data_IF_001914896146
#
_entry.id   IF_001914896146
#
_cell.length_a   1.000
_cell.length_b   1.000
_cell.length_c   1.000
_cell.angle_alpha   90.00
_cell.angle_beta   90.00
_cell.angle_gamma   90.00
#
_symmetry.space_group_name_H-M   'P 1'
#
loop_
_entity.id
_entity.type
_entity.pdbx_description
1 polymer ?
#
# COMPACT_ATOMS: atom_id res chain seq x y z
N UNK A 1 -0.66 -12.25 -6.65
CA UNK A 1 -0.94 -11.04 -5.39
C UNK A 1 -0.14 -11.31 -4.28
N UNK A 2 1.34 -9.88 -3.77
CA UNK A 2 2.06 -10.84 -3.16
C UNK A 2 1.95 -9.41 -2.09
N UNK A 3 1.59 -10.46 -0.76
CA UNK A 3 1.27 -9.80 0.62
C UNK A 3 2.92 -9.82 1.32
N UNK A 4 2.83 -8.01 1.64
CA UNK A 4 4.10 -8.03 1.98
C UNK A 4 4.07 -8.24 3.65
N UNK A 5 3.21 -7.38 4.43
CA UNK A 5 3.05 -8.04 6.28
C UNK A 5 1.01 -8.17 6.39
N UNK A 6 1.13 -8.62 7.26
CA UNK A 6 0.23 -9.11 7.54
C UNK A 6 -0.11 -9.12 9.33
N UNK A 7 -0.79 -8.14 9.24
CA UNK A 7 -0.72 -7.57 11.34
C UNK A 7 -2.41 -8.01 12.05
N UNK A 8 -2.14 -8.68 12.89
CA UNK A 8 -3.39 -9.21 13.58
C UNK A 8 -3.99 -7.96 14.64
N UNK A 9 -5.15 -7.57 14.57
CA UNK A 9 -5.34 -6.80 16.10
C UNK A 9 -6.53 -7.41 16.66
N UNK A 10 -6.74 -6.89 17.59
CA UNK A 10 -8.17 -6.52 18.16
C UNK A 10 -9.39 -6.45 18.00
N UNK A 11 -10.35 -6.50 17.99
CA UNK A 11 -12.04 -6.33 17.71
C UNK A 11 -11.84 -4.95 17.98
N UNK A 12 -11.50 -3.83 18.68
CA UNK A 12 -11.40 -2.92 18.96
C UNK A 12 -10.43 -2.09 18.33
N UNK A 13 -9.34 -2.68 17.99
CA UNK A 13 -8.64 -1.79 17.32
C UNK A 13 -8.85 -1.93 15.77
N UNK A 14 -9.47 -2.86 15.53
CA UNK A 14 -9.82 -3.25 13.91
C UNK A 14 -11.12 -2.16 13.83
N UNK A 15 -11.96 -1.95 14.78
CA UNK A 15 -13.13 -0.73 14.73
C UNK A 15 -12.52 0.33 14.81
N UNK A 16 -11.77 0.54 15.47
CA UNK A 16 -10.84 1.84 15.91
C UNK A 16 -10.42 2.17 14.16
N UNK A 17 -9.21 1.25 13.85
CA UNK A 17 -8.49 1.54 12.58
C UNK A 17 -9.13 1.49 11.16
N UNK A 18 -10.40 0.99 11.51
CA UNK A 18 -11.86 1.33 10.23
C UNK A 18 -11.90 2.22 10.53
N UNK A 19 -12.88 2.81 11.38
CA UNK A 19 -13.11 4.37 11.55
C UNK A 19 -12.50 5.38 10.80
N UNK A 20 -11.52 5.37 11.56
CA UNK A 20 -10.09 6.13 11.06
C UNK A 20 -9.72 6.30 10.08
N UNK A 21 -9.43 5.05 8.86
CA UNK A 21 -9.15 5.39 7.56
C UNK A 21 -10.45 5.78 6.70
N UNK A 22 -11.61 5.03 6.93
CA UNK A 22 -12.50 6.00 6.42
C UNK A 22 -12.87 7.18 6.40
N UNK A 23 -12.95 7.82 8.11
CA UNK A 23 -12.96 9.02 8.12
C UNK A 23 -12.01 9.91 7.09
N UNK A 24 -10.77 9.64 7.22
CA UNK A 24 -9.66 10.49 6.49
C UNK A 24 -9.44 9.74 5.41
N UNK A 25 -10.35 8.92 4.54
CA UNK A 25 -10.47 8.33 3.08
C UNK A 25 -10.83 9.29 1.82
N UNK A 26 -11.11 9.77 1.00
CA UNK A 26 -11.82 10.28 0.43
C UNK A 26 -11.79 8.59 -0.82
N UNK A 27 -13.51 8.54 -0.57
CA UNK A 27 -14.18 7.38 -1.06
C UNK A 27 -13.72 7.68 -3.20
N UNK A 28 -13.15 6.41 -3.70
CA UNK A 28 -13.53 6.21 -4.84
C UNK A 28 -13.90 5.13 -5.29
N UNK A 29 -14.78 5.06 -6.22
CA UNK A 29 -15.33 3.84 -7.04
C UNK A 29 -14.67 2.86 -7.80
N UNK A 30 -13.49 3.62 -8.24
CA UNK A 30 -12.34 2.42 -8.95
C UNK A 30 -11.72 2.17 -8.28
N UNK A 31 -11.13 0.11 -8.43
CA UNK A 31 -10.54 -0.37 -7.89
C UNK A 31 -8.75 0.49 -8.34
N UNK A 32 -7.80 0.15 -6.80
CA UNK A 32 -6.85 0.81 -7.19
C UNK A 32 -5.34 -0.29 -7.85
N UNK A 33 -6.29 -1.22 -7.92
CA UNK A 33 -4.75 -2.21 -9.28
C UNK A 33 -4.90 -1.53 -10.61
N UNK A 34 -5.50 -0.43 -11.14
CA UNK A 34 -5.29 0.06 -12.53
C UNK A 34 -4.80 1.52 -12.51
N UNK A 35 -5.28 2.33 -11.75
CA UNK A 35 -5.59 3.89 -11.61
C UNK A 35 -4.26 4.79 -11.01
N UNK A 36 -3.57 5.36 -11.43
CA UNK A 36 -2.82 6.41 -11.04
C UNK A 36 -3.24 7.90 -11.09
N UNK A 37 -4.17 8.15 -11.18
CA UNK A 37 -5.04 9.47 -11.23
C UNK A 37 -4.23 10.39 -10.07
N UNK A 38 -3.63 11.70 -10.15
CA UNK A 38 -3.54 12.54 -9.42
C UNK A 38 -4.77 12.83 -8.38
N UNK A 39 -4.41 13.45 -7.58
CA UNK A 39 -6.03 13.95 -6.87
C UNK A 39 -5.87 14.71 -5.97
N UNK A 40 -6.19 16.17 -6.42
CA UNK A 40 -6.54 17.21 -5.80
C UNK A 40 -7.27 16.72 -4.29
N UNK A 41 -6.48 16.09 -3.57
CA UNK A 41 -7.08 15.52 -2.42
C UNK A 41 -7.68 16.96 -1.30
N UNK A 42 -8.64 17.52 -0.58
CA UNK A 42 -9.13 17.97 0.22
C UNK A 42 -8.07 18.15 1.42
N UNK A 43 -7.63 19.05 2.22
CA UNK A 43 -6.68 19.41 3.12
C UNK A 43 -6.78 18.27 4.04
N UNK A 44 -7.77 17.50 4.60
CA UNK A 44 -8.25 16.79 5.57
C UNK A 44 -7.84 15.60 5.32
N UNK A 45 -7.95 15.21 3.87
CA UNK A 45 -7.67 13.53 3.10
C UNK A 45 -6.36 13.24 3.55
N UNK A 46 -6.43 12.07 4.12
CA UNK A 46 -4.90 11.60 3.92
C UNK A 46 -4.84 10.15 3.11
N UNK A 47 -5.80 9.47 3.01
CA UNK A 47 -5.77 7.71 2.10
C UNK A 47 -7.21 8.06 1.13
N UNK A 48 -7.01 6.90 0.08
CA UNK A 48 -7.49 6.80 -0.72
C UNK A 48 -8.48 5.84 -0.26
N UNK A 49 -9.90 5.59 -0.02
CA UNK A 49 -10.57 4.53 0.10
C UNK A 49 -11.78 3.64 -1.37
N UNK A 50 -11.32 2.34 -1.05
CA UNK A 50 -12.00 2.18 -2.11
C UNK A 50 -13.00 1.03 -1.68
N UNK A 51 -14.44 0.81 -1.62
CA UNK A 51 -14.97 -0.52 -1.06
C UNK A 51 -15.46 -1.28 -1.74
N UNK A 52 -14.67 -2.43 -1.84
CA UNK A 52 -15.10 -3.64 -2.53
C UNK A 52 -16.03 -4.59 -1.86
N UNK A 53 -16.48 -5.30 -2.73
CA UNK A 53 -17.54 -6.43 -2.28
C UNK A 53 -17.18 -7.11 -0.90
N UNK A 54 -16.01 -7.46 -0.83
CA UNK A 54 -15.35 -8.62 0.19
C UNK A 54 -14.60 -8.04 0.59
N UNK A 55 -13.52 -6.79 0.60
CA UNK A 55 -12.79 -6.06 1.45
C UNK A 55 -12.38 -4.90 1.21
N UNK A 56 -12.06 -3.79 2.18
CA UNK A 56 -11.97 -2.54 1.72
C UNK A 56 -10.59 -2.31 1.75
N UNK A 57 -10.32 -1.20 0.65
CA UNK A 57 -8.89 -0.94 0.36
C UNK A 57 -8.52 0.56 0.43
N UNK A 58 -7.63 0.50 1.14
CA UNK A 58 -6.68 2.01 1.22
C UNK A 58 -5.81 1.54 0.51
N UNK A 59 -5.61 3.08 0.30
CA UNK A 59 -3.84 3.35 -0.82
C UNK A 59 -3.70 5.08 0.02
N UNK A 60 -2.35 5.12 -0.07
CA UNK A 60 -1.77 6.58 -0.03
C UNK A 60 -2.16 7.41 -1.84
N UNK A 61 -2.12 8.51 -1.36
CA UNK A 61 -3.10 9.50 -2.95
C UNK A 61 -0.82 9.57 -2.86
N UNK A 62 -0.52 9.58 -4.29
CA UNK A 62 0.69 9.72 -4.84
C UNK A 62 0.50 11.40 -5.15
N UNK A 63 2.18 11.99 -5.70
CA UNK A 63 2.08 12.57 -5.99
C UNK A 63 2.84 12.15 -7.14
N UNK A 64 3.36 13.15 -8.20
CA UNK A 64 4.40 12.86 -9.26
C UNK A 64 5.28 11.72 -9.23
N UNK A 65 6.31 11.99 -8.06
CA UNK A 65 7.43 11.41 -7.60
C UNK A 65 7.43 9.93 -6.64
N UNK A 66 5.95 10.03 -6.27
CA UNK A 66 5.59 8.57 -5.60
C UNK A 66 5.14 7.61 -6.61
N UNK A 67 4.93 8.20 -8.36
CA UNK A 67 4.68 7.11 -9.10
C UNK A 67 5.43 6.27 -9.38
N UNK A 68 6.52 6.36 -9.19
CA UNK A 68 8.32 5.75 -9.32
C UNK A 68 7.91 4.81 -8.32
N UNK A 69 7.40 4.72 -7.23
CA UNK A 69 7.65 3.66 -5.76
C UNK A 69 6.22 2.68 -6.45
N UNK A 70 6.99 1.52 -6.16
CA UNK A 70 5.77 0.16 -5.90
C UNK A 70 4.98 0.70 -5.29
N UNK A 71 3.56 0.45 -5.38
CA UNK A 71 1.78 0.88 -4.82
C UNK A 71 1.89 -0.95 -3.78
N UNK A 72 1.43 0.47 -2.72
CA UNK A 72 1.04 -1.13 -1.53
C UNK A 72 -0.23 -0.03 -1.45
N UNK A 73 -1.22 -1.15 -1.41
CA UNK A 73 -2.70 -1.42 -0.99
C UNK A 73 -2.60 -1.60 0.54
N UNK A 74 -3.76 -1.43 1.20
CA UNK A 74 -4.02 -1.78 2.61
C UNK A 74 -5.26 -2.58 2.45
N UNK A 75 -5.49 -3.80 2.59
CA UNK A 75 -6.47 -4.53 2.76
C UNK A 75 -7.02 -5.05 3.95
N UNK A 76 -8.19 -4.12 4.66
CA UNK A 76 -9.08 -4.66 5.30
C UNK A 76 -10.17 -5.52 5.32
N UNK A 77 -10.32 -6.67 5.45
CA UNK A 77 -11.83 -7.32 4.83
C UNK A 77 -13.13 -6.95 5.85
N UNK A 78 -14.00 -7.06 5.34
CA UNK A 78 -15.27 -6.15 5.35
C UNK A 78 -15.84 -7.42 6.42
N UNK A 79 -15.77 -8.54 6.76
CA UNK A 79 -16.05 -9.70 7.58
C UNK A 79 -15.78 -8.79 9.00
N UNK A 80 -16.49 -8.90 10.06
CA UNK A 80 -16.25 -9.24 11.77
C UNK A 80 -15.30 -10.10 12.50
N UNK A 81 -15.43 -10.87 11.60
CA UNK A 81 -14.21 -11.97 12.02
C UNK A 81 -13.19 -12.36 11.56
N UNK A 82 -12.45 -11.38 10.49
CA UNK A 82 -11.27 -11.26 9.97
C UNK A 82 -10.38 -10.11 11.12
N UNK A 83 -9.98 -10.21 12.19
CA UNK A 83 -9.19 -9.50 12.65
C UNK A 83 -7.95 -9.41 12.68
N UNK A 84 -7.69 -8.83 11.23
CA UNK A 84 -6.71 -8.42 10.47
C UNK A 84 -6.56 -7.63 9.45
N UNK A 85 -5.54 -6.56 9.09
CA UNK A 85 -5.15 -6.23 7.82
C UNK A 85 -3.83 -6.64 7.19
N UNK A 86 -4.17 -6.30 5.88
CA UNK A 86 -2.80 -6.99 4.68
C UNK A 86 -2.21 -5.76 3.94
N UNK A 87 -1.00 -5.37 4.25
CA UNK A 87 0.06 -4.54 3.18
C UNK A 87 0.16 -5.52 2.02
N UNK A 88 -0.37 -5.40 0.62
CA UNK A 88 -0.11 -6.17 -0.47
C UNK A 88 0.76 -5.15 -1.61
N UNK A 89 1.20 -5.13 -2.32
CA UNK A 89 1.54 -4.85 -3.56
C UNK A 89 0.48 -4.93 -4.92
N UNK A 90 0.03 -3.63 -5.22
CA UNK A 90 -0.88 -3.72 -6.20
C UNK A 90 -0.23 -4.85 -7.29
N UNK A 91 -1.40 -5.22 -8.11
CA UNK A 91 -1.23 -5.74 -9.19
C UNK A 91 -0.33 -5.47 -10.56
N UNK A 92 0.05 -3.60 -10.88
CA UNK A 92 0.85 -3.51 -11.36
C UNK A 92 2.30 -3.70 -11.09
N UNK A 93 2.83 -3.41 -9.71
CA UNK A 93 3.74 -3.81 -8.99
C UNK A 93 3.93 -4.76 -8.98
N UNK A 94 2.80 -5.88 -8.67
CA UNK A 94 3.70 -7.26 -8.97
C UNK A 94 3.26 -7.63 -9.84
N UNK A 95 3.53 -7.02 -11.03
CA UNK A 95 4.05 -7.63 -12.59
C UNK A 95 5.04 -6.92 -12.78
N UNK A 96 5.52 -5.64 -12.50
CA UNK A 96 6.88 -4.98 -12.59
C UNK A 96 7.93 -6.00 -11.80
N UNK A 97 7.62 -6.86 -10.64
CA UNK A 97 8.42 -7.52 -9.58
C UNK A 97 8.57 -8.32 -10.70
N UNK A 98 7.64 -9.87 -11.07
CA UNK A 98 7.71 -10.84 -11.23
C UNK A 98 8.45 -10.56 -13.00
N UNK A 99 8.42 -9.34 -14.24
CA UNK A 99 9.35 -9.16 -14.91
C UNK A 99 10.75 -9.04 -14.72
N UNK A 100 10.60 -8.47 -13.94
CA UNK A 100 12.40 -8.13 -12.82
C UNK A 100 13.17 -9.74 -12.40
N UNK A 101 11.76 -10.57 -11.89
CA UNK A 101 12.32 -11.63 -11.89
C UNK A 101 12.58 -12.85 -13.38
N UNK A 102 12.01 -12.83 -13.96
CA UNK A 102 12.21 -13.13 -15.16
C UNK A 102 13.35 -12.78 -15.97
N UNK A 103 13.70 -11.64 -16.19
CA UNK A 103 14.86 -11.26 -16.32
C UNK A 103 16.09 -11.15 -15.97
N UNK A 104 16.26 -11.62 -14.79
CA UNK A 104 16.77 -12.42 -14.18
C UNK A 104 17.18 -13.62 -14.70
N UNK A 105 16.22 -14.43 -14.39
CA UNK A 105 16.23 -15.93 -14.94
C UNK A 105 16.47 -15.81 -16.33
N UNK A 106 16.16 -14.99 -17.20
CA UNK A 106 16.27 -14.92 -18.85
C UNK A 106 18.40 -14.51 -18.99
N UNK A 107 18.60 -13.80 -17.81
CA UNK A 107 19.94 -13.34 -18.18
C UNK A 107 20.89 -14.28 -17.64
N UNK A 108 20.26 -14.90 -16.39
CA UNK A 108 21.11 -16.35 -15.81
C UNK A 108 21.42 -17.58 -17.07
N UNK A 109 20.28 -17.91 -17.53
CA UNK A 109 20.25 -18.85 -18.80
C UNK A 109 20.78 -18.74 -20.10
N UNK A 110 20.86 -17.16 -20.01
CA UNK A 110 21.83 -16.85 -21.41
C UNK A 110 23.20 -17.36 -20.94
N UNK A 111 23.83 -16.42 -19.82
CA UNK A 111 24.99 -16.57 -19.39
C UNK A 111 25.66 -18.14 -19.02
N UNK A 112 24.93 -19.13 -19.31
CA UNK A 112 24.68 -20.59 -19.23
C UNK A 112 24.86 -21.04 -20.00
N UNK A 113 24.38 -20.59 -21.23
CA UNK A 113 24.66 -21.14 -22.92
C UNK A 113 25.86 -20.60 -23.24
N UNK A 114 26.55 -19.20 -22.87
CA UNK A 114 27.49 -18.86 -23.56
C UNK A 114 27.36 -17.44 -24.02
N UNK A 115 26.12 -17.40 -24.44
CA UNK A 115 25.75 -16.16 -25.21
C UNK A 115 25.23 -14.73 -24.13
N UNK A 116 25.67 -14.75 -22.88
CA UNK A 116 25.01 -13.58 -22.03
C UNK A 116 26.37 -12.67 -22.25
N UNK A 117 25.21 -11.31 -22.26
CA UNK A 117 26.38 -10.40 -21.82
C UNK A 117 26.64 -10.34 -20.62
N UNK A 118 27.54 -8.90 -20.01
CA UNK A 118 27.13 -8.77 -18.57
C UNK A 118 26.74 -7.89 -18.03
N UNK A 119 25.77 -6.93 -19.17
CA UNK A 119 24.56 -6.33 -19.02
C UNK A 119 23.26 -6.73 -18.74
N UNK A 120 23.08 -7.95 -18.72
CA UNK A 120 22.49 -8.95 -18.59
C UNK A 120 22.32 -9.26 -17.18
N UNK A 121 23.55 -9.56 -16.79
CA UNK A 121 23.75 -9.89 -15.84
C UNK A 121 23.37 -9.01 -13.99
N UNK A 122 23.86 -7.60 -14.70
CA UNK A 122 23.91 -6.61 -13.79
C UNK A 122 22.76 -5.76 -13.72
N UNK A 123 21.89 -5.52 -14.93
CA UNK A 123 20.82 -4.49 -15.14
C UNK A 123 19.50 -5.23 -14.11
N UNK A 124 19.21 -6.10 -14.29
CA UNK A 124 18.11 -7.21 -13.79
C UNK A 124 17.78 -6.69 -12.26
N UNK A 125 18.97 -7.28 -11.57
CA UNK A 125 19.58 -7.19 -10.13
C UNK A 125 19.36 -5.79 -9.51
N UNK A 126 20.37 -4.87 -10.27
CA UNK A 126 20.21 -3.66 -10.09
C UNK A 126 18.74 -3.06 -9.84
N UNK A 127 17.64 -3.19 -10.87
CA UNK A 127 16.65 -2.40 -11.14
C UNK A 127 15.42 -3.39 -9.54
N UNK A 128 16.19 -4.60 -9.59
CA UNK A 128 15.53 -5.21 -8.50
C UNK A 128 15.86 -4.69 -7.09
N UNK A 129 17.21 -4.84 -7.08
CA UNK A 129 17.24 -3.24 -5.35
C UNK A 129 16.56 -2.50 -5.69
N UNK A 130 16.71 -1.74 -6.56
CA UNK A 130 16.02 -0.50 -6.52
C UNK A 130 14.20 -0.53 -6.18
N UNK A 131 13.79 -1.63 -6.35
CA UNK A 131 12.25 -1.47 -6.65
C UNK A 131 12.08 -1.89 -5.21
N UNK A 132 13.38 -3.10 -4.56
CA UNK A 132 13.31 -3.42 -3.02
C UNK A 132 12.76 -2.47 -1.93
N UNK A 133 13.84 -1.36 -2.30
CA UNK A 133 14.54 -0.01 -2.05
C UNK A 133 12.91 0.90 -1.91
N UNK A 134 12.74 1.23 -2.91
CA UNK A 134 10.95 1.88 -3.62
C UNK A 134 10.23 1.07 -2.27
N UNK A 135 9.90 -0.37 -2.20
CA UNK A 135 8.89 -0.89 -1.81
C UNK A 135 9.21 -0.51 -0.13
N UNK A 136 10.42 -0.79 0.33
CA UNK A 136 10.91 -0.49 1.87
C UNK A 136 10.20 1.41 1.95
N UNK A 137 10.52 2.03 1.09
CA UNK A 137 10.16 3.47 1.49
C UNK A 137 8.63 3.64 1.30
N UNK A 138 8.17 2.61 0.23
CA UNK A 138 6.57 2.93 0.33
C UNK A 138 5.81 2.16 1.63
N UNK A 139 6.43 1.85 1.91
CA UNK A 139 5.93 0.58 2.91
C UNK A 139 6.23 1.68 4.40
N UNK A 140 6.89 2.46 4.92
CA UNK A 140 7.19 3.60 5.92
C UNK A 140 6.51 4.45 5.92
N UNK A 141 6.46 5.16 4.76
CA UNK A 141 5.49 6.11 4.30
C UNK A 141 3.97 6.04 4.87
N UNK A 142 3.31 4.59 4.14
CA UNK A 142 1.92 4.10 4.03
C UNK A 142 2.12 3.71 6.18
N UNK A 143 3.18 3.31 6.39
CA UNK A 143 2.67 2.90 8.14
C UNK A 143 2.54 4.34 8.55
N UNK A 144 3.48 5.83 8.33
CA UNK A 144 3.73 6.55 9.29
C UNK A 144 1.79 6.87 9.20
N UNK A 145 1.67 7.41 8.02
CA UNK A 145 0.46 7.92 7.47
C UNK A 145 -1.41 7.08 7.91
N UNK A 146 -0.82 6.23 8.80
CA UNK A 146 -1.89 5.26 9.29
C UNK A 146 -1.69 5.31 10.51
N UNK A 147 -0.57 5.68 11.03
CA UNK A 147 -0.28 6.30 12.30
C UNK A 147 -1.18 7.48 12.78
N UNK A 148 -0.46 8.43 11.83
CA UNK A 148 -1.11 9.58 11.36
C UNK A 148 -2.45 9.88 11.64
N UNK A 149 -3.10 8.82 10.73
CA UNK A 149 -4.98 8.85 10.55
C UNK A 149 -5.61 8.17 11.97
N UNK A 150 -4.81 7.19 12.77
CA UNK A 150 -4.98 6.60 14.26
C UNK A 150 -4.84 7.59 15.38
N UNK A 151 -3.79 8.51 15.50
CA UNK A 151 -3.61 9.40 16.47
C UNK A 151 -4.62 10.67 16.57
N UNK A 152 -4.87 10.86 14.66
CA UNK A 152 -5.96 12.36 14.60
C UNK A 152 -7.43 11.94 14.92
N UNK A 153 -7.64 10.76 14.33
CA UNK A 153 -9.11 9.88 15.28
C UNK A 153 -8.55 10.20 16.52
N UNK A 154 -8.06 9.62 17.36
CA UNK A 154 -7.78 9.11 18.95
C UNK A 154 -8.53 11.08 19.70
N UNK A 155 -7.54 11.40 18.87
CA UNK A 155 -7.50 13.62 19.61
C UNK A 155 -8.66 14.07 19.02
N UNK A 156 -9.53 13.53 17.93
CA UNK A 156 -11.03 14.39 17.59
C UNK A 156 -12.03 13.05 18.62
N UNK A 157 -11.87 11.59 19.21
CA UNK A 157 -12.67 11.23 19.67
C UNK A 157 -12.50 11.94 21.31
N UNK A 158 -11.32 12.11 21.78
CA UNK A 158 -11.48 12.57 23.17
C UNK A 158 -11.75 13.98 23.27
N UNK A 159 -11.44 14.86 22.38
CA UNK A 159 -12.41 16.48 22.48
C UNK A 159 -13.93 15.98 22.43
N UNK A 160 -14.30 15.13 21.59
CA UNK A 160 -16.16 14.96 21.70
C UNK A 160 -16.74 14.45 23.04
N UNK A 161 -15.85 13.79 23.66
CA UNK A 161 -16.06 13.02 25.50
C UNK A 161 -15.76 14.37 25.90
N UNK A 162 -14.91 15.49 25.55
CA UNK A 162 -15.08 16.94 26.88
C UNK A 162 -16.11 17.60 26.85
N UNK A 163 -16.75 17.60 25.21
CA UNK A 163 -17.67 18.73 24.94
C UNK A 163 -19.35 18.28 25.30
N UNK A 164 -19.06 16.93 25.23
CA UNK A 164 -20.58 15.99 25.61
C UNK A 164 -20.78 16.12 27.19
N UNK A 165 -19.31 16.30 28.14
CA UNK A 165 -19.68 16.44 29.51
C UNK A 165 -19.90 17.70 30.12
N UNK A 166 -19.92 18.78 29.43
CA UNK A 166 -20.06 20.58 30.02
C UNK A 166 -21.65 20.42 29.88
#
# INVERSE_FOLDING_TARGET
MITIKTVSLSPDEKAELEKALRKFAAKRETNFDFISSEVSMGADKIFLGYEGNRNIHFTRPRTFIDRYLPKLIINLPRNTTDLFYRLRLSNMSTAVLVLLVIGIAAGIISASIGEGTIEALIYPPGFLFMFALGTLLEYKLSALKVKKAISKYRLLKHRYIEEESL
#
